data_IF_254064176861
#
_entry.id   IF_254064176861
#
_cell.length_a   1.000
_cell.length_b   1.000
_cell.length_c   1.000
_cell.angle_alpha   90.00
_cell.angle_beta   90.00
_cell.angle_gamma   90.00
#
_symmetry.space_group_name_H-M   'P 1'
#
loop_
_entity.id
_entity.type
_entity.pdbx_description
1 polymer ?
#
# COMPACT_ATOMS: atom_id res chain seq x y z
N UNK A 1 -4.82 -24.60 39.87
CA UNK A 1 -6.00 -24.01 38.96
C UNK A 1 -5.45 -22.66 38.98
N UNK A 2 -5.74 -21.78 40.16
CA UNK A 2 -5.31 -20.23 39.93
C UNK A 2 -4.32 -19.56 39.04
N UNK A 3 -3.15 -20.58 39.08
CA UNK A 3 -2.06 -20.05 38.07
C UNK A 3 -2.17 -20.02 36.88
N UNK A 4 -2.51 -21.60 36.40
CA UNK A 4 -3.00 -21.92 34.79
C UNK A 4 -4.20 -20.92 33.76
N UNK A 5 -4.89 -20.34 34.96
CA UNK A 5 -5.60 -18.75 34.41
C UNK A 5 -5.10 -17.81 34.32
N UNK A 6 -4.37 -17.25 35.49
CA UNK A 6 -3.11 -15.95 34.98
C UNK A 6 -2.14 -15.92 33.67
N UNK A 7 -1.44 -17.84 33.64
CA UNK A 7 -0.69 -16.90 32.38
C UNK A 7 -1.65 -17.17 31.08
N UNK A 8 -3.31 -18.43 30.71
CA UNK A 8 -4.24 -17.91 29.52
C UNK A 8 -4.43 -16.89 29.56
N UNK A 9 -4.38 -15.68 30.26
CA UNK A 9 -5.28 -14.19 30.23
C UNK A 9 -3.57 -13.45 30.01
N UNK A 10 -2.60 -13.91 30.76
CA UNK A 10 -1.57 -12.95 29.92
C UNK A 10 -1.28 -13.02 28.20
N UNK A 11 -0.62 -14.69 28.08
CA UNK A 11 -0.60 -15.07 26.51
C UNK A 11 -1.89 -14.34 25.60
N UNK A 12 -3.26 -14.30 26.29
CA UNK A 12 -4.31 -13.78 25.44
C UNK A 12 -4.16 -12.29 25.21
N UNK A 13 -3.63 -11.32 26.53
CA UNK A 13 -3.32 -10.10 26.35
C UNK A 13 -2.38 -10.04 25.63
N UNK A 14 -1.07 -10.37 25.45
CA UNK A 14 -0.12 -10.07 24.29
C UNK A 14 -0.01 -10.74 23.33
N UNK A 15 -1.07 -11.53 22.73
CA UNK A 15 -1.60 -11.60 21.70
C UNK A 15 -2.63 -10.11 20.76
N UNK A 16 -3.11 -10.11 22.00
CA UNK A 16 -4.14 -9.06 21.34
C UNK A 16 -3.24 -7.37 21.73
N UNK A 17 -2.08 -7.11 22.04
CA UNK A 17 -1.56 -6.08 21.83
C UNK A 17 -0.62 -6.13 20.58
N UNK A 18 0.12 -7.22 20.17
CA UNK A 18 0.86 -7.80 19.23
C UNK A 18 -0.01 -7.35 17.83
N UNK A 19 -1.29 -7.72 17.25
CA UNK A 19 -2.40 -7.92 16.40
C UNK A 19 -2.97 -6.42 16.68
N UNK A 20 -2.94 -5.40 17.31
CA UNK A 20 -3.23 -3.97 17.12
C UNK A 20 -2.04 -3.12 17.11
N UNK A 21 -0.66 -3.64 17.39
CA UNK A 21 0.23 -3.12 16.86
C UNK A 21 0.80 -3.21 14.97
N UNK A 22 0.72 -4.45 14.60
CA UNK A 22 0.67 -4.83 13.54
C UNK A 22 -0.64 -4.09 12.50
N UNK A 23 -1.55 -3.83 13.02
CA UNK A 23 -2.71 -2.91 12.38
C UNK A 23 -2.73 -1.71 12.40
N UNK A 24 -1.90 -0.59 12.91
CA UNK A 24 -1.24 0.26 13.14
C UNK A 24 0.10 0.31 12.79
N UNK A 25 0.87 -0.73 12.09
CA UNK A 25 2.03 -0.54 11.75
C UNK A 25 1.60 -0.92 9.75
N UNK A 26 0.24 -1.64 9.66
CA UNK A 26 0.14 -1.82 8.46
C UNK A 26 -0.98 -0.60 8.16
N UNK A 27 -2.06 -0.57 8.66
CA UNK A 27 -2.82 0.37 8.29
C UNK A 27 -2.69 2.11 8.62
N UNK A 28 -1.99 2.33 9.80
CA UNK A 28 -1.79 3.23 10.27
C UNK A 28 -0.83 4.23 9.66
N UNK A 29 0.20 3.41 9.87
CA UNK A 29 1.55 4.61 9.65
C UNK A 29 1.80 4.35 8.01
N UNK A 30 1.39 3.93 7.15
CA UNK A 30 1.17 4.45 5.64
C UNK A 30 0.63 5.46 5.11
N UNK A 31 -1.09 5.24 6.40
CA UNK A 31 -1.60 7.20 5.87
C UNK A 31 -0.84 7.81 6.95
N UNK A 32 -0.58 7.67 8.11
CA UNK A 32 0.70 9.17 8.06
C UNK A 32 1.51 9.32 7.56
N UNK A 33 2.11 8.41 6.80
CA UNK A 33 3.34 8.96 6.09
C UNK A 33 2.92 9.72 4.77
N UNK A 34 1.56 9.31 4.20
CA UNK A 34 1.01 9.64 3.20
C UNK A 34 0.82 11.19 3.49
N UNK A 35 -0.14 11.31 4.18
CA UNK A 35 -0.13 12.70 4.75
C UNK A 35 0.76 13.56 5.26
N UNK A 36 1.85 13.21 5.80
CA UNK A 36 3.20 13.85 6.21
C UNK A 36 4.07 14.10 4.67
N UNK A 37 3.67 13.40 3.92
CA UNK A 37 4.42 13.81 2.58
C UNK A 37 4.38 15.33 1.56
N UNK A 38 2.68 14.85 1.65
CA UNK A 38 1.38 15.58 1.25
C UNK A 38 1.67 17.46 1.64
N UNK A 39 1.65 17.15 3.32
CA UNK A 39 2.02 18.54 4.24
C UNK A 39 3.11 19.03 3.67
N UNK A 40 4.34 18.54 3.82
CA UNK A 40 5.53 18.74 3.72
C UNK A 40 6.20 19.41 2.16
N UNK A 41 4.95 18.92 1.41
CA UNK A 41 5.12 19.58 -0.31
C UNK A 41 4.18 21.17 -0.23
N UNK A 42 3.30 21.02 0.97
CA UNK A 42 2.21 22.36 1.10
C UNK A 42 3.58 23.10 1.36
N UNK A 43 4.41 22.99 2.77
CA UNK A 43 5.60 23.51 3.28
C UNK A 43 6.25 24.51 2.63
N UNK A 44 6.83 23.59 1.55
CA UNK A 44 7.72 23.64 0.39
C UNK A 44 7.69 24.31 -0.65
N UNK A 45 6.51 23.93 -1.44
CA UNK A 45 5.63 25.07 -2.52
C UNK A 45 5.07 26.20 -1.93
N UNK A 46 4.62 26.44 -0.56
CA UNK A 46 3.98 27.69 -0.12
C UNK A 46 2.71 27.40 -0.27
N UNK A 47 1.47 26.34 -0.39
CA UNK A 47 0.43 26.21 -0.59
C UNK A 47 0.37 25.30 -1.88
N UNK A 48 -0.75 24.36 -1.70
CA UNK A 48 -1.30 23.48 -2.43
C UNK A 48 -1.59 23.55 -3.72
N UNK A 49 -2.01 24.87 -4.06
CA UNK A 49 -1.99 25.27 -5.43
C UNK A 49 -0.50 25.32 -6.38
N UNK A 50 0.52 25.92 -5.69
CA UNK A 50 1.82 25.95 -5.81
C UNK A 50 2.67 24.65 -6.24
N UNK A 51 1.97 22.83 -5.74
CA UNK A 51 2.51 22.23 -6.41
C UNK A 51 2.53 21.76 -7.61
N UNK A 52 4.02 22.04 -8.28
CA UNK A 52 4.05 21.15 -9.65
C UNK A 52 3.75 20.25 -10.12
N UNK A 53 3.10 20.40 -11.16
CA UNK A 53 2.23 19.11 -11.60
C UNK A 53 3.00 17.97 -12.06
N UNK A 54 4.34 17.95 -12.06
CA UNK A 54 5.37 17.01 -12.21
C UNK A 54 5.49 16.40 -11.53
N UNK A 55 5.80 16.98 -10.00
CA UNK A 55 5.97 16.52 -8.60
C UNK A 55 5.02 15.36 -8.25
N UNK A 56 3.57 15.85 -8.91
CA UNK A 56 2.30 15.02 -8.14
C UNK A 56 2.66 13.67 -9.41
N UNK A 57 2.66 14.29 -10.63
CA UNK A 57 2.85 12.80 -11.53
C UNK A 57 4.20 12.27 -11.54
N UNK A 58 5.25 12.41 -11.34
CA UNK A 58 6.28 11.26 -10.80
C UNK A 58 6.17 10.63 -9.19
N UNK A 59 5.98 10.86 -8.46
CA UNK A 59 5.26 10.27 -7.32
C UNK A 59 4.04 9.56 -7.72
N UNK A 60 2.95 9.63 -8.06
CA UNK A 60 1.72 8.91 -8.60
C UNK A 60 2.57 7.35 -9.64
N UNK A 61 3.66 7.98 -10.72
CA UNK A 61 4.34 6.60 -11.30
C UNK A 61 4.93 5.97 -10.14
N UNK A 62 5.68 6.59 -9.71
CA UNK A 62 6.39 5.45 -8.40
C UNK A 62 5.39 4.99 -7.88
N UNK A 63 4.44 4.96 -7.09
CA UNK A 63 3.49 4.73 -6.55
C UNK A 63 2.55 3.18 -7.50
N UNK A 64 2.62 3.90 -8.17
CA UNK A 64 1.96 2.51 -9.31
C UNK A 64 3.00 2.00 -10.03
N UNK A 65 4.12 1.80 -10.15
CA UNK A 65 5.55 0.98 -10.28
C UNK A 65 5.40 -0.07 -9.03
N UNK A 66 5.28 0.51 -7.35
CA UNK A 66 5.66 -0.27 -6.51
C UNK A 66 4.68 -0.78 -6.54
N UNK A 67 3.15 -0.52 -6.50
CA UNK A 67 1.75 -1.52 -6.82
C UNK A 67 1.90 -2.73 -7.43
N UNK A 68 2.27 -2.37 -9.00
CA UNK A 68 2.54 -3.59 -9.83
C UNK A 68 3.87 -4.24 -9.67
N UNK A 69 4.55 -4.24 -8.82
CA UNK A 69 5.46 -4.57 -7.86
C UNK A 69 5.29 -6.15 -7.41
N UNK A 70 4.61 -5.14 -6.28
CA UNK A 70 3.61 -5.91 -5.08
C UNK A 70 2.54 -7.03 -5.76
N UNK A 71 1.97 -6.41 -6.54
CA UNK A 71 0.75 -7.34 -7.39
C UNK A 71 1.44 -8.41 -8.09
N UNK A 72 2.75 -8.21 -8.86
CA UNK A 72 3.73 -9.46 -8.91
C UNK A 72 4.02 -10.45 -7.59
N UNK A 73 4.37 -9.99 -6.92
CA UNK A 73 4.89 -10.59 -5.61
C UNK A 73 3.58 -11.64 -5.12
N UNK A 74 2.58 -10.92 -4.92
CA UNK A 74 1.09 -11.63 -4.60
C UNK A 74 0.78 -12.67 -5.45
N UNK A 75 0.79 -12.36 -6.86
CA UNK A 75 0.72 -13.54 -7.63
C UNK A 75 2.00 -14.60 -7.87
N UNK A 76 3.40 -14.28 -7.46
CA UNK A 76 4.07 -15.51 -7.35
C UNK A 76 4.00 -16.17 -5.66
N UNK A 77 3.05 -15.56 -5.26
CA UNK A 77 2.88 -16.13 -4.08
C UNK A 77 1.60 -17.04 -4.05
N UNK A 78 0.47 -16.62 -4.69
CA UNK A 78 -0.19 -17.28 -5.15
C UNK A 78 -0.51 -18.69 -5.85
N UNK A 79 0.42 -18.63 -7.00
CA UNK A 79 0.96 -19.70 -8.02
C UNK A 79 1.32 -20.56 -7.00
N UNK A 80 1.96 -20.59 -5.69
CA UNK A 80 2.45 -21.76 -4.96
C UNK A 80 1.76 -22.25 -3.99
N UNK A 81 0.61 -21.31 -3.66
CA UNK A 81 -0.14 -22.05 -2.92
C UNK A 81 -0.96 -23.02 -3.54
N UNK A 82 -1.50 -24.56 -2.88
CA UNK A 82 -2.39 -25.33 -3.27
C UNK A 82 -3.84 -24.96 -2.99
N UNK A 83 -3.90 -23.94 -2.37
CA UNK A 83 -5.68 -23.31 -2.23
C UNK A 83 -5.98 -22.68 -2.77
N UNK A 84 -5.31 -21.86 -3.78
CA UNK A 84 -5.32 -20.45 -4.78
C UNK A 84 -6.93 -20.81 -5.85
N UNK A 85 -7.83 -20.26 -5.54
CA UNK A 85 -8.74 -20.17 -6.50
C UNK A 85 -8.77 -19.29 -7.49
N UNK A 86 -9.20 -20.14 -8.80
CA UNK A 86 -8.97 -19.39 -10.01
C UNK A 86 -9.51 -18.03 -10.43
N UNK A 87 -10.47 -17.18 -9.52
CA UNK A 87 -11.14 -16.42 -9.23
C UNK A 87 -10.12 -15.20 -8.65
N UNK A 88 -9.50 -15.71 -7.25
CA UNK A 88 -8.84 -15.17 -6.55
C UNK A 88 -7.44 -14.22 -7.82
N UNK A 89 -6.92 -15.60 -8.45
CA UNK A 89 -6.09 -15.39 -9.52
C UNK A 89 -6.12 -14.44 -10.75
N UNK A 90 -7.28 -14.59 -11.10
CA UNK A 90 -8.08 -13.79 -12.11
C UNK A 90 -8.08 -11.82 -11.84
N UNK A 91 -8.53 -11.99 -10.55
CA UNK A 91 -8.42 -10.48 -9.71
C UNK A 91 -6.71 -10.10 -9.42
N UNK A 92 -5.89 -10.81 -9.04
CA UNK A 92 -4.58 -10.68 -9.01
C UNK A 92 -4.33 -10.11 -10.79
N UNK A 93 -4.48 -10.64 -11.71
CA UNK A 93 -4.30 -10.32 -12.69
C UNK A 93 -4.99 -9.18 -13.36
N UNK A 94 -5.83 -9.06 -13.41
CA UNK A 94 -6.97 -7.49 -13.79
C UNK A 94 -5.82 -6.60 -12.95
N UNK A 95 -5.66 -6.84 -11.96
CA UNK A 95 -5.53 -5.34 -11.04
C UNK A 95 -3.61 -5.39 -11.66
N UNK A 96 -3.13 -5.95 -11.91
CA UNK A 96 -1.74 -6.09 -12.63
C UNK A 96 -1.61 -5.29 -13.53
N UNK A 97 -3.05 -5.55 -15.07
CA UNK A 97 -3.31 -4.85 -15.88
C UNK A 97 -3.52 -3.60 -15.93
N UNK A 98 -4.34 -3.13 -14.61
CA UNK A 98 -5.27 -1.92 -14.57
C UNK A 98 -3.98 -0.71 -14.01
N UNK A 99 -3.13 -1.23 -13.53
CA UNK A 99 -1.49 -0.67 -12.86
C UNK A 99 -1.18 -0.56 -13.86
N UNK A 100 -0.83 -1.38 -14.90
CA UNK A 100 0.38 -1.05 -16.25
C UNK A 100 -0.57 0.25 -16.87
N UNK A 101 -1.83 -0.16 -17.18
CA UNK A 101 -2.48 0.88 -17.93
C UNK A 101 -2.88 2.48 -17.28
N UNK A 102 -2.64 2.22 -16.21
CA UNK A 102 -2.81 3.73 -14.87
C UNK A 102 -1.50 4.53 -15.51
N UNK A 103 -0.57 3.40 -15.28
CA UNK A 103 1.00 4.10 -15.40
C UNK A 103 1.07 4.77 -17.10
N UNK A 104 0.50 3.72 -18.08
CA UNK A 104 1.25 4.13 -19.21
C UNK A 104 -0.04 5.59 -19.36
N UNK A 105 -1.10 5.63 -18.84
CA UNK A 105 -1.86 7.15 -19.01
C UNK A 105 -1.20 8.56 -18.14
N UNK A 106 -0.58 7.71 -17.04
CA UNK A 106 -0.07 8.91 -16.38
C UNK A 106 1.36 9.18 -17.22
N UNK A 107 2.18 8.57 -17.97
CA UNK A 107 3.51 8.52 -18.47
C UNK A 107 2.85 9.53 -19.59
N UNK A 108 1.76 9.41 -20.38
CA UNK A 108 1.56 10.13 -21.61
C UNK A 108 1.03 11.29 -21.19
N UNK A 109 0.17 11.47 -20.37
CA UNK A 109 -0.02 12.95 -19.73
C UNK A 109 1.42 13.77 -19.47
N UNK A 110 1.80 13.54 -18.51
CA UNK A 110 3.12 14.16 -18.70
C UNK A 110 3.84 14.59 -19.97
N UNK A 111 4.24 13.56 -21.03
CA UNK A 111 4.53 13.90 -22.20
C UNK A 111 3.96 15.33 -22.99
N UNK A 112 2.68 14.87 -22.49
CA UNK A 112 1.47 15.88 -23.35
C UNK A 112 1.68 17.55 -22.97
N UNK A 113 1.79 17.42 -21.53
CA UNK A 113 1.65 18.55 -20.87
C UNK A 113 3.71 19.46 -20.26
N UNK A 114 4.32 19.08 -20.95
CA UNK A 114 5.58 19.32 -21.42
C UNK A 114 5.93 19.78 -22.54
#
# INVERSE_FOLDING_TARGET
MKFLAIAINFNYESELIMNIFERIKYDLWPFLKTKLYFLWWVIKYRGKKNIPKEVIFAQMAKSLERMSQNLQCARASAMNDADTNKDEMREIYDAIKKAENLQQEIENIQKNNN
#
